data_IF_741163703864
#
_entry.id   IF_741163703864
#
_cell.length_a   1.000
_cell.length_b   1.000
_cell.length_c   1.000
_cell.angle_alpha   90.00
_cell.angle_beta   90.00
_cell.angle_gamma   90.00
#
_symmetry.space_group_name_H-M   'P 1'
#
loop_
_entity.id
_entity.type
_entity.pdbx_description
1 polymer ?
#
# COMPACT_ATOMS: atom_id res chain seq x y z
N UNK A 1 -18.26 -7.37 3.19
CA UNK A 1 -16.56 -7.15 1.94
C UNK A 1 -15.53 -7.72 2.66
N UNK A 2 -14.64 -8.69 1.74
CA UNK A 2 -13.41 -9.08 2.26
C UNK A 2 -12.73 -7.29 2.48
N UNK A 3 -12.05 -7.54 3.36
CA UNK A 3 -10.61 -6.22 3.11
C UNK A 3 -9.49 -6.54 3.81
N UNK A 4 -8.51 -6.23 3.73
CA UNK A 4 -7.29 -6.34 4.33
C UNK A 4 -6.83 -5.07 4.78
N UNK A 5 -7.71 -4.52 4.77
CA UNK A 5 -7.29 -2.42 4.95
C UNK A 5 -6.37 -2.23 6.54
N UNK A 6 -7.31 -3.30 7.66
CA UNK A 6 -6.28 -3.13 8.97
C UNK A 6 -5.29 -3.49 9.20
N UNK A 7 -5.07 -4.85 8.03
CA UNK A 7 -3.92 -5.02 8.60
C UNK A 7 -2.71 -4.38 7.84
N UNK A 8 -3.19 -3.91 6.31
CA UNK A 8 -2.13 -2.99 5.60
C UNK A 8 -1.85 -1.62 6.28
N UNK A 9 -2.71 -1.37 7.36
CA UNK A 9 -2.73 -0.23 8.07
C UNK A 9 -1.82 -0.16 9.07
N UNK A 10 -1.55 -1.79 9.74
CA UNK A 10 -0.82 -2.33 10.80
C UNK A 10 0.51 -2.34 10.62
N UNK A 11 0.67 -3.20 9.03
CA UNK A 11 2.20 -2.91 8.59
C UNK A 11 2.66 -1.76 8.29
N UNK A 12 2.21 -0.95 8.09
CA UNK A 12 3.06 0.74 7.28
C UNK A 12 3.28 1.55 8.41
N UNK A 13 2.40 1.08 9.64
CA UNK A 13 2.52 2.08 10.76
C UNK A 13 4.09 1.87 11.15
N UNK A 14 5.18 3.50 11.27
CA UNK A 14 6.19 3.49 11.48
C UNK A 14 7.11 3.39 10.11
N UNK A 15 6.35 2.83 8.99
CA UNK A 15 7.43 2.75 7.97
C UNK A 15 8.30 3.81 7.28
N UNK A 16 7.56 5.53 7.62
CA UNK A 16 8.34 6.48 7.05
C UNK A 16 7.85 7.42 7.90
N UNK A 17 8.21 9.10 7.90
CA UNK A 17 8.38 9.41 9.23
C UNK A 17 6.81 9.99 9.54
N UNK A 18 5.92 9.90 8.70
CA UNK A 18 4.48 9.90 8.85
C UNK A 18 3.73 9.09 7.67
N UNK A 19 2.95 8.06 8.32
CA UNK A 19 1.80 7.46 7.17
C UNK A 19 0.78 7.72 7.74
N UNK A 20 -0.20 8.32 6.23
CA UNK A 20 -1.49 8.96 5.98
C UNK A 20 -2.35 7.74 5.29
N UNK A 21 -3.59 7.79 5.41
CA UNK A 21 -4.76 7.19 5.04
C UNK A 21 -4.82 7.95 3.68
N UNK A 22 -4.79 7.46 2.55
CA UNK A 22 -5.44 7.85 1.36
C UNK A 22 -4.45 9.04 0.54
N UNK A 23 -3.99 9.73 1.23
CA UNK A 23 -3.35 11.39 0.74
C UNK A 23 -2.65 11.64 2.13
N UNK A 24 -1.27 12.34 1.90
CA UNK A 24 -0.73 13.12 3.04
C UNK A 24 -1.92 14.06 3.10
N UNK A 25 -2.00 14.66 4.71
CA UNK A 25 -3.04 16.09 5.38
C UNK A 25 -1.27 16.73 5.47
N UNK A 26 -0.30 17.00 5.38
CA UNK A 26 0.59 17.51 5.45
C UNK A 26 2.05 17.00 5.26
N UNK A 27 2.87 18.58 4.38
CA UNK A 27 4.14 17.83 4.05
C UNK A 27 5.40 18.09 5.02
N UNK A 28 4.32 18.62 6.01
CA UNK A 28 5.78 18.73 7.56
C UNK A 28 6.99 17.52 7.34
N UNK A 29 6.58 16.76 7.57
CA UNK A 29 7.31 15.93 8.32
C UNK A 29 7.72 15.18 7.15
N UNK A 30 8.98 14.77 6.76
CA UNK A 30 9.10 13.75 5.34
C UNK A 30 10.57 12.89 5.64
N UNK A 31 10.75 11.60 5.09
CA UNK A 31 9.46 10.78 4.23
C UNK A 31 8.45 10.81 4.90
N UNK A 32 7.02 11.00 3.85
CA UNK A 32 6.25 10.40 4.38
C UNK A 32 5.57 9.34 3.08
N UNK A 33 4.34 8.53 3.68
CA UNK A 33 3.80 7.29 2.81
C UNK A 33 1.87 7.44 2.69
N UNK A 34 1.42 7.53 1.99
CA UNK A 34 -0.17 7.19 2.20
C UNK A 34 -0.22 5.74 1.18
N UNK A 35 -1.52 5.47 1.75
CA UNK A 35 -2.31 4.38 1.64
C UNK A 35 -3.58 4.46 1.38
N UNK A 36 -3.99 3.32 -0.20
CA UNK A 36 -5.15 3.18 0.02
C UNK A 36 -5.62 1.79 -0.49
N UNK A 37 -7.13 1.19 0.03
CA UNK A 37 -7.06 0.14 -0.79
C UNK A 37 -7.81 0.52 -2.32
N UNK A 38 -7.12 0.36 -3.49
CA UNK A 38 -7.73 0.72 -5.14
C UNK A 38 -8.13 0.22 -5.80
N UNK A 39 -8.40 -1.20 -4.98
CA UNK A 39 -9.53 -2.24 -5.77
C UNK A 39 -9.42 -3.38 -4.89
N UNK A 40 -11.22 -4.05 -4.92
CA UNK A 40 -11.54 -5.18 -4.14
C UNK A 40 -12.34 -5.52 -5.43
N UNK A 41 -11.85 -6.89 -5.59
CA UNK A 41 -13.07 -7.55 -6.97
C UNK A 41 -13.23 -9.21 -6.62
N UNK A 42 -14.63 -9.29 -6.07
CA UNK A 42 -15.08 -10.86 -5.76
C UNK A 42 -14.59 -11.79 -6.93
N UNK A 43 -13.96 -12.83 -6.14
CA UNK A 43 -13.69 -14.27 -7.14
C UNK A 43 -14.33 -14.95 -6.71
N UNK A 44 -15.31 -15.39 -5.56
CA UNK A 44 -16.14 -16.58 -5.74
C UNK A 44 -17.02 -15.88 -4.59
N UNK A 45 -18.25 -16.40 -4.72
CA UNK A 45 -19.67 -16.44 -3.69
C UNK A 45 -20.45 -17.53 -4.15
N UNK A 46 -20.77 -17.98 -2.99
CA UNK A 46 -21.69 -18.88 -2.79
C UNK A 46 -22.25 -18.69 -1.66
N UNK A 47 -23.86 -19.39 -1.80
CA UNK A 47 -24.98 -19.05 -0.29
C UNK A 47 -24.62 -17.58 -0.04
N UNK A 48 -25.05 -16.33 -1.13
CA UNK A 48 -24.75 -15.09 -0.66
C UNK A 48 -23.74 -14.77 -0.50
N UNK A 49 -22.89 -15.57 0.11
CA UNK A 49 -21.43 -14.97 0.91
C UNK A 49 -20.45 -14.79 0.15
N UNK A 50 -19.49 -13.73 0.10
CA UNK A 50 -18.10 -13.82 -0.47
C UNK A 50 -17.22 -14.31 0.25
N UNK A 51 -16.80 -15.52 -0.52
CA UNK A 51 -15.45 -16.40 -0.42
C UNK A 51 -14.15 -15.92 -0.22
N UNK A 52 -14.07 -15.05 -1.87
CA UNK A 52 -13.06 -14.83 -2.20
C UNK A 52 -12.75 -13.67 -2.71
N UNK A 53 -12.03 -12.37 -2.24
CA UNK A 53 -11.95 -11.25 -3.24
C UNK A 53 -9.80 -11.22 -3.26
N UNK A 54 -10.24 -10.65 -5.07
CA UNK A 54 -9.02 -9.76 -4.84
C UNK A 54 -8.63 -8.35 -4.37
N UNK A 55 -7.96 -8.03 -3.90
CA UNK A 55 -7.42 -6.95 -3.48
C UNK A 55 -6.50 -6.09 -3.88
N UNK A 56 -6.54 -4.92 -4.17
CA UNK A 56 -5.38 -3.88 -4.19
C UNK A 56 -5.10 -2.70 -3.38
N UNK A 57 -4.00 -2.34 -3.45
CA UNK A 57 -3.30 -1.45 -2.39
C UNK A 57 -2.73 -0.75 -2.99
N UNK A 58 -3.07 0.86 -3.02
CA UNK A 58 -1.78 1.39 -3.61
C UNK A 58 -1.16 2.11 -2.34
N UNK A 59 0.23 2.40 -2.62
CA UNK A 59 1.02 2.66 -1.56
C UNK A 59 2.25 4.01 -1.87
N UNK A 60 2.10 5.11 -1.50
CA UNK A 60 2.71 6.27 -2.90
C UNK A 60 3.79 7.03 -1.02
N UNK A 61 5.05 6.65 -1.91
CA UNK A 61 6.09 7.53 -0.89
C UNK A 61 6.56 8.79 -1.35
N UNK A 62 6.74 9.66 -0.54
CA UNK A 62 7.21 10.86 -0.98
C UNK A 62 8.57 11.58 -0.19
N UNK A 63 9.62 11.90 -0.86
CA UNK A 63 10.67 12.39 0.07
C UNK A 63 11.44 13.83 -1.04
N UNK A 64 12.50 14.20 0.19
CA UNK A 64 13.00 15.28 -0.77
C UNK A 64 14.13 15.04 -1.90
N UNK A 65 14.78 13.37 -1.50
CA UNK A 65 15.65 13.13 -2.44
C UNK A 65 15.32 11.22 -2.90
N UNK A 66 15.67 10.88 -3.73
CA UNK A 66 15.61 10.11 -4.67
C UNK A 66 15.87 8.70 -3.86
N UNK A 67 17.31 8.96 -2.60
CA UNK A 67 17.82 7.73 -1.86
C UNK A 67 16.81 7.78 -1.06
N UNK A 68 16.36 8.76 -0.05
CA UNK A 68 15.09 8.56 0.94
C UNK A 68 13.97 8.19 0.16
N UNK A 69 13.34 7.93 -0.65
CA UNK A 69 11.99 7.78 -1.16
C UNK A 69 12.45 6.27 -1.34
N UNK A 70 13.53 6.11 -2.39
CA UNK A 70 13.94 4.36 -2.28
C UNK A 70 13.73 3.66 -1.16
N UNK A 71 14.71 3.99 -0.14
CA UNK A 71 15.17 3.41 1.07
C UNK A 71 13.69 3.11 1.80
N UNK A 72 12.87 4.05 1.90
CA UNK A 72 11.00 3.78 2.45
C UNK A 72 10.39 2.70 1.70
N UNK A 73 10.09 2.68 0.17
CA UNK A 73 9.88 2.05 -0.58
C UNK A 73 10.31 0.80 -0.19
N UNK A 74 11.47 0.48 -0.10
CA UNK A 74 12.45 -0.57 0.18
C UNK A 74 12.11 -1.42 1.72
N UNK A 75 11.80 -0.50 2.43
CA UNK A 75 11.19 -0.95 3.54
C UNK A 75 9.74 -1.76 3.71
N UNK A 76 8.70 -0.68 2.73
CA UNK A 76 7.49 -0.59 2.93
C UNK A 76 7.52 -2.54 2.04
N UNK A 77 7.95 -2.59 0.99
CA UNK A 77 8.30 -4.00 0.33
C UNK A 77 8.71 -5.01 1.35
N UNK A 78 9.80 -4.92 1.87
CA UNK A 78 10.07 -6.09 2.52
C UNK A 78 8.52 -5.91 3.74
N UNK A 79 8.00 -5.26 4.42
CA UNK A 79 6.71 -5.19 5.14
C UNK A 79 5.34 -6.02 4.46
N UNK A 80 5.55 -5.54 3.22
CA UNK A 80 4.38 -6.47 2.18
C UNK A 80 4.79 -7.41 2.03
N UNK A 81 5.50 -7.87 1.24
CA UNK A 81 5.95 -9.14 1.30
C UNK A 81 6.57 -10.48 2.18
N UNK A 82 6.64 -9.75 3.14
CA UNK A 82 6.83 -10.77 4.35
C UNK A 82 5.75 -11.08 4.90
N UNK A 83 4.24 -10.41 4.32
CA UNK A 83 2.31 -10.38 4.58
C UNK A 83 1.83 -11.23 3.84
N UNK A 84 3.37 -12.00 2.44
CA UNK A 84 2.67 -12.47 1.42
C UNK A 84 1.52 -11.42 0.72
N UNK A 85 1.67 -9.95 0.45
CA UNK A 85 1.47 -9.17 -0.64
C UNK A 85 2.00 -9.01 -1.53
N UNK A 86 1.56 -9.27 -3.10
CA UNK A 86 2.65 -9.30 -4.06
C UNK A 86 2.68 -7.88 -4.61
N UNK A 87 3.68 -7.45 -5.12
CA UNK A 87 3.94 -5.79 -5.83
C UNK A 87 3.79 -6.22 -6.97
N UNK A 88 2.52 -5.18 -7.73
CA UNK A 88 2.08 -5.50 -9.17
C UNK A 88 2.39 -4.32 -9.79
N UNK A 89 2.93 -3.30 -8.87
CA UNK A 89 3.55 -1.98 -9.81
C UNK A 89 4.74 -1.20 -8.95
N UNK A 90 5.52 -0.39 -9.98
CA UNK A 90 6.33 0.49 -9.29
C UNK A 90 6.92 1.28 -10.33
N UNK A 91 6.97 2.43 -9.71
CA UNK A 91 7.35 3.68 -10.68
C UNK A 91 7.59 5.18 -9.95
N UNK A 92 8.97 5.63 -10.44
CA UNK A 92 9.33 6.63 -10.01
C UNK A 92 8.69 7.99 -10.80
N UNK A 93 7.16 9.01 -9.68
CA UNK A 93 7.39 10.08 -10.38
C UNK A 93 8.16 11.32 -9.75
N UNK A 94 7.98 12.93 -10.35
CA UNK A 94 8.35 13.63 -9.80
C UNK A 94 7.37 15.27 -9.76
N UNK A 95 6.97 15.36 -8.52
CA UNK A 95 6.00 16.25 -8.36
C UNK A 95 6.87 17.24 -8.79
N UNK A 96 6.24 18.20 -10.01
CA UNK A 96 6.83 19.50 -10.01
C UNK A 96 6.28 21.05 -8.91
N UNK A 97 4.99 20.44 -8.32
CA UNK A 97 4.39 21.54 -7.76
C UNK A 97 5.10 21.31 -6.32
N UNK A 98 5.09 20.54 -5.77
CA UNK A 98 5.51 19.98 -4.49
C UNK A 98 7.36 19.93 -4.45
N UNK A 99 7.51 19.85 -5.32
CA UNK A 99 9.51 19.74 -5.85
C UNK A 99 9.88 18.32 -4.83
N UNK A 100 8.67 17.36 -5.04
CA UNK A 100 9.10 16.36 -3.91
C UNK A 100 9.28 14.89 -4.98
N UNK A 101 10.22 14.07 -4.76
CA UNK A 101 10.04 12.77 -5.45
C UNK A 101 8.98 11.37 -5.10
N UNK A 102 8.66 11.11 -6.15
CA UNK A 102 7.29 10.55 -5.80
C UNK A 102 7.85 8.84 -6.21
N UNK A 103 7.58 7.86 -5.34
CA UNK A 103 7.10 6.14 -5.48
C UNK A 103 6.32 6.06 -5.24
N UNK A 104 5.77 5.40 -6.52
CA UNK A 104 4.31 4.78 -6.45
C UNK A 104 4.35 3.31 -6.26
N UNK A 105 3.89 2.44 -5.08
CA UNK A 105 3.85 0.78 -5.44
C UNK A 105 2.11 0.35 -5.14
N UNK A 106 2.61 -0.58 -5.92
CA UNK A 106 1.01 -1.32 -6.19
C UNK A 106 0.86 -2.99 -5.33
N UNK A 107 0.36 -3.01 -4.62
CA UNK A 107 0.29 -4.54 -4.22
C UNK A 107 -1.27 -5.40 -4.54
N UNK A 108 -0.68 -6.07 -4.53
CA UNK A 108 -2.24 -7.25 -4.69
C UNK A 108 -2.19 -8.49 -3.26
N UNK A 109 -3.32 -8.79 -3.22
CA UNK A 109 -3.29 -10.72 -2.49
C UNK A 109 -5.07 -10.87 -2.95
N UNK A 110 -5.19 -12.46 -2.85
CA UNK A 110 -6.49 -13.04 -2.80
C UNK A 110 -6.49 -13.43 -1.29
N UNK A 111 -7.32 -13.47 -0.94
CA UNK A 111 -8.07 -13.09 0.73
C UNK A 111 -8.95 -13.56 1.05
N UNK A 112 -9.95 -14.58 1.65
CA UNK A 112 -10.69 -15.00 2.36
C UNK A 112 -11.26 -13.96 3.52
N UNK A 113 -12.71 -14.61 3.57
CA UNK A 113 -13.24 -13.76 4.94
C UNK A 113 -12.50 -13.97 6.57
N UNK A 114 -12.00 -14.92 6.43
CA UNK A 114 -10.89 -15.13 7.68
C UNK A 114 -9.74 -14.21 7.45
N UNK A 115 -9.46 -13.67 6.45
CA UNK A 115 -7.58 -12.85 6.19
C UNK A 115 -6.71 -14.14 6.02
N UNK A 116 -7.05 -14.82 5.59
CA UNK A 116 -5.70 -16.00 4.82
C UNK A 116 -5.82 -15.54 3.44
N UNK A 117 -4.58 -15.30 3.00
CA UNK A 117 -4.36 -14.82 1.60
C UNK A 117 -3.78 -16.16 1.13
N UNK A 118 -4.04 -16.37 -0.29
CA UNK A 118 -4.11 -17.19 -0.91
C UNK A 118 -2.77 -17.01 -2.42
N UNK A 119 -1.86 -17.37 -2.59
CA UNK A 119 -0.85 -17.33 -4.07
C UNK A 119 -1.81 -17.61 -4.55
#
# INVERSE_FOLDING_TARGET
>A
MITLADRVRDLLAGAAGAVFYFYPASWVTLPCAAWRESGNRELHQADGREHLAELSYQVDVWARTVEECRAVADEIERRMAGARFRRAYAADLFEAGTRLYHRSLRYRAVADGAGNIYQ
#
